data_IF_370767804661
#
_entry.id   IF_370767804661
#
_cell.length_a   1.000
_cell.length_b   1.000
_cell.length_c   1.000
_cell.angle_alpha   90.00
_cell.angle_beta   90.00
_cell.angle_gamma   90.00
#
_symmetry.space_group_name_H-M   'P 1'
#
loop_
_entity.id
_entity.type
_entity.pdbx_description
1 polymer ?
#
# COMPACT_ATOMS: atom_id res chain seq x y z
N UNK A 1 18.38 32.43 -59.31
CA UNK A 1 19.57 31.46 -58.41
C UNK A 1 18.50 31.30 -56.86
N UNK A 2 17.54 30.15 -56.56
CA UNK A 2 17.17 30.00 -55.66
C UNK A 2 17.96 29.94 -54.64
N UNK A 3 17.45 30.45 -53.05
CA UNK A 3 18.32 30.26 -52.36
C UNK A 3 17.32 29.43 -50.71
N UNK A 4 17.43 27.98 -51.00
CA UNK A 4 17.12 27.17 -49.95
C UNK A 4 17.20 27.31 -48.48
N UNK A 5 16.70 27.96 -47.69
CA UNK A 5 17.00 27.93 -46.08
C UNK A 5 16.51 26.84 -45.68
N UNK A 6 17.54 25.74 -45.07
CA UNK A 6 16.73 24.79 -44.01
C UNK A 6 16.72 24.67 -42.82
N UNK A 7 15.58 25.36 -42.32
CA UNK A 7 15.21 25.54 -40.83
C UNK A 7 15.70 23.54 -39.99
N UNK A 8 16.26 23.70 -39.44
CA UNK A 8 17.01 22.58 -38.36
C UNK A 8 15.93 22.48 -37.46
N UNK A 9 15.10 22.39 -36.83
CA UNK A 9 14.29 21.85 -36.20
C UNK A 9 14.57 20.82 -35.57
N UNK A 10 15.24 21.68 -34.24
CA UNK A 10 15.55 20.75 -32.76
C UNK A 10 14.03 20.72 -32.14
N UNK A 11 13.91 18.94 -32.63
CA UNK A 11 12.71 17.96 -31.81
C UNK A 11 13.08 18.01 -30.40
N UNK A 12 13.29 18.70 -29.05
CA UNK A 12 13.39 18.38 -27.83
C UNK A 12 12.37 17.27 -27.87
N UNK A 13 12.90 16.01 -27.91
CA UNK A 13 12.43 14.99 -27.10
C UNK A 13 11.94 15.04 -25.62
N UNK A 14 11.40 15.71 -24.48
CA UNK A 14 11.17 15.50 -23.23
C UNK A 14 10.73 14.58 -23.32
N UNK A 15 11.97 13.11 -22.47
CA UNK A 15 11.49 12.25 -22.54
C UNK A 15 11.11 12.07 -20.90
N UNK A 16 9.90 12.52 -20.93
CA UNK A 16 9.48 12.50 -19.59
C UNK A 16 8.94 11.02 -18.99
N UNK A 17 10.28 10.93 -17.85
CA UNK A 17 10.28 9.60 -17.10
C UNK A 17 9.01 9.13 -16.83
N UNK A 18 8.14 8.82 -16.82
CA UNK A 18 7.50 8.39 -16.12
C UNK A 18 7.95 7.30 -15.03
N UNK A 19 8.69 8.01 -14.18
CA UNK A 19 9.12 7.17 -12.79
C UNK A 19 7.89 6.77 -12.03
N UNK A 20 7.09 5.48 -12.68
CA UNK A 20 6.61 4.70 -12.18
C UNK A 20 6.51 4.71 -10.55
N UNK A 21 6.47 5.32 -9.41
CA UNK A 21 6.51 5.51 -7.79
C UNK A 21 6.45 3.83 -7.84
N UNK A 22 7.84 2.95 -7.68
CA UNK A 22 7.69 1.45 -7.60
C UNK A 22 6.91 1.61 -5.47
N UNK A 23 5.54 0.60 -5.84
CA UNK A 23 4.73 0.15 -4.74
C UNK A 23 6.17 -0.03 -3.55
N UNK A 24 6.00 0.66 -2.31
CA UNK A 24 6.95 0.32 -1.25
C UNK A 24 6.33 -0.87 -0.19
N UNK A 25 7.20 -2.22 -0.69
CA UNK A 25 6.22 -2.93 -0.19
C UNK A 25 7.63 -3.77 0.48
N UNK A 26 6.76 -4.50 1.37
CA UNK A 26 8.10 -5.55 2.23
C UNK A 26 7.46 -6.69 2.88
N UNK A 27 7.87 -8.19 2.58
CA UNK A 27 7.80 -9.20 3.24
C UNK A 27 8.49 -9.36 4.44
N UNK A 28 7.71 -9.80 5.73
CA UNK A 28 8.81 -9.11 6.96
C UNK A 28 8.90 -10.71 7.87
N UNK A 29 8.46 -11.82 6.93
CA UNK A 29 8.00 -13.01 7.74
C UNK A 29 7.66 -13.66 8.74
N UNK A 30 7.78 -14.75 9.66
CA UNK A 30 7.67 -14.79 11.16
C UNK A 30 8.02 -13.84 11.98
N UNK A 31 6.73 -12.97 12.80
CA UNK A 31 7.17 -12.05 13.80
C UNK A 31 6.17 -12.86 14.74
N UNK A 32 7.11 -12.71 15.81
CA UNK A 32 5.98 -13.50 17.44
C UNK A 32 5.63 -11.95 17.98
N UNK A 33 5.82 -11.14 18.10
CA UNK A 33 5.63 -9.75 18.61
C UNK A 33 5.78 -8.65 17.36
N UNK A 34 4.44 -8.14 16.42
CA UNK A 34 4.58 -7.16 15.59
C UNK A 34 3.33 -6.37 15.94
N UNK A 35 3.07 -5.72 16.93
CA UNK A 35 1.79 -5.35 17.15
C UNK A 35 1.56 -3.87 16.74
N UNK A 36 0.17 -3.29 17.41
CA UNK A 36 -0.09 -2.55 16.14
C UNK A 36 1.13 -0.91 16.05
N UNK A 37 2.16 -0.73 17.30
CA UNK A 37 2.79 0.19 17.16
C UNK A 37 3.59 -0.07 16.66
N UNK A 38 4.29 -1.17 16.15
CA UNK A 38 5.03 -1.62 15.38
C UNK A 38 4.67 -1.71 13.89
N UNK A 39 3.10 -1.74 13.77
CA UNK A 39 2.91 -1.53 12.50
C UNK A 39 2.84 -0.51 11.50
N UNK A 40 2.31 0.67 12.52
CA UNK A 40 2.20 2.00 12.28
C UNK A 40 3.28 2.68 12.14
N UNK A 41 4.40 2.19 12.78
CA UNK A 41 6.01 2.76 12.74
C UNK A 41 6.41 2.36 11.49
N UNK A 42 6.34 1.41 10.92
CA UNK A 42 6.66 0.87 9.24
C UNK A 42 5.79 1.26 8.02
N UNK A 43 4.28 1.45 8.70
CA UNK A 43 3.83 2.41 7.67
C UNK A 43 4.14 3.73 7.36
N UNK A 44 4.34 4.32 8.88
CA UNK A 44 5.31 5.64 8.59
C UNK A 44 6.70 5.93 7.95
N UNK A 45 7.75 4.76 8.42
CA UNK A 45 8.92 4.61 7.49
C UNK A 45 8.95 4.62 6.10
N UNK A 46 7.66 3.75 5.78
CA UNK A 46 7.50 3.58 4.25
C UNK A 46 6.77 4.87 3.44
N UNK A 47 6.08 5.34 4.25
CA UNK A 47 5.28 6.84 3.95
C UNK A 47 6.63 8.11 3.85
N UNK A 48 7.75 7.98 4.08
CA UNK A 48 8.43 8.50 4.16
C UNK A 48 9.44 8.52 2.57
N UNK A 49 9.23 7.41 1.85
CA UNK A 49 9.45 7.51 0.40
C UNK A 49 9.08 7.91 -0.85
N UNK A 50 9.53 7.82 -1.75
CA UNK A 50 8.88 8.76 -2.98
C UNK A 50 7.60 7.38 -3.65
N UNK A 51 6.88 6.46 -2.56
CA UNK A 51 5.52 5.57 -3.01
C UNK A 51 4.38 6.15 -2.75
N UNK A 52 3.67 6.11 -3.71
CA UNK A 52 2.16 6.31 -3.60
C UNK A 52 1.14 5.00 -2.85
N UNK A 53 1.48 4.33 -2.82
CA UNK A 53 1.14 2.94 -2.96
C UNK A 53 2.68 2.21 -1.88
N UNK A 54 1.85 1.96 -0.50
CA UNK A 54 3.21 1.31 0.65
C UNK A 54 2.07 0.00 0.81
N UNK A 55 2.96 -0.89 1.57
CA UNK A 55 2.25 -2.07 2.22
C UNK A 55 3.82 -3.12 2.72
N UNK A 56 2.95 -3.69 3.40
CA UNK A 56 3.89 -5.00 3.84
C UNK A 56 2.96 -6.14 4.46
N UNK A 57 3.41 -7.36 4.35
CA UNK A 57 2.90 -8.72 5.30
C UNK A 57 3.60 -9.02 6.23
N UNK A 58 3.56 -9.83 6.91
CA UNK A 58 4.35 -10.87 8.31
C UNK A 58 2.67 -12.06 8.50
N UNK A 59 3.61 -12.76 9.55
CA UNK A 59 2.95 -13.80 10.18
C UNK A 59 3.50 -14.23 11.08
N UNK A 60 2.00 -14.14 12.23
CA UNK A 60 2.49 -13.85 14.03
C UNK A 60 1.38 -15.83 14.47
N UNK A 61 1.79 -16.42 14.50
CA UNK A 61 1.46 -17.69 14.70
C UNK A 61 0.85 -18.40 13.44
N UNK A 62 -0.53 -18.97 13.23
CA UNK A 62 -1.26 -18.94 12.45
C UNK A 62 -2.12 -17.79 11.42
N UNK A 63 -1.74 -16.80 12.29
CA UNK A 63 -2.27 -15.62 11.22
C UNK A 63 -1.37 -14.78 10.15
N UNK A 64 -2.01 -15.09 9.06
CA UNK A 64 -1.21 -13.94 8.26
C UNK A 64 -2.11 -12.76 8.43
N UNK A 65 -1.03 -11.82 7.85
CA UNK A 65 -1.32 -10.03 8.30
C UNK A 65 -0.81 -9.08 7.16
N UNK A 66 -1.82 -8.63 6.17
CA UNK A 66 -1.71 -7.91 4.88
C UNK A 66 -1.81 -6.27 5.30
N UNK A 67 -0.65 -5.34 5.24
CA UNK A 67 -1.29 -4.04 5.37
C UNK A 67 -1.12 -3.57 4.06
N UNK A 68 -2.42 -2.99 3.50
CA UNK A 68 -1.79 -1.66 2.18
C UNK A 68 -2.21 -0.72 2.80
N UNK A 69 -1.64 0.31 1.98
CA UNK A 69 -2.23 1.94 1.89
C UNK A 69 -1.55 2.10 0.54
N UNK A 70 -2.38 3.16 -0.07
CA UNK A 70 -3.00 4.47 -1.41
C UNK A 70 -2.88 5.32 -0.87
N UNK A 71 -1.98 6.33 -0.73
CA UNK A 71 -1.58 7.94 -0.37
C UNK A 71 -1.98 8.61 -1.23
N UNK A 72 -2.71 8.05 -2.52
CA UNK A 72 -3.48 9.09 -3.51
C UNK A 72 -4.80 9.33 -2.76
N UNK A 73 -5.22 8.03 -2.76
CA UNK A 73 -6.88 8.25 -2.35
C UNK A 73 -7.10 8.36 -0.70
N UNK A 74 -6.13 8.23 0.01
CA UNK A 74 -5.75 8.34 1.62
C UNK A 74 -6.32 7.30 2.51
N UNK A 75 -6.56 5.94 1.53
CA UNK A 75 -6.79 4.49 1.83
C UNK A 75 -6.31 3.66 2.75
N UNK A 76 -6.06 3.18 3.42
CA UNK A 76 -4.83 2.48 4.47
C UNK A 76 -6.43 0.85 4.82
N UNK A 77 -6.04 -0.15 4.22
CA UNK A 77 -6.50 -1.75 5.04
C UNK A 77 -5.54 -2.50 5.11
N UNK A 78 -5.68 -2.98 6.52
CA UNK A 78 -5.49 -4.13 7.18
C UNK A 78 -6.29 -5.58 6.87
N UNK A 79 -5.64 -6.12 6.45
CA UNK A 79 -6.64 -7.57 6.16
C UNK A 79 -5.65 -9.00 6.78
N UNK A 80 -6.23 -9.70 7.81
CA UNK A 80 -6.07 -11.04 8.42
C UNK A 80 -6.45 -12.19 8.14
N UNK A 81 -5.49 -13.20 7.78
CA UNK A 81 -6.54 -14.44 8.13
C UNK A 81 -5.89 -15.06 8.56
N UNK A 82 -7.03 -16.56 9.46
CA UNK A 82 -6.33 -17.41 10.68
C UNK A 82 -7.39 -18.55 10.40
N UNK A 83 -7.00 -19.29 10.39
CA UNK A 83 -7.88 -20.46 10.09
C UNK A 83 -9.18 -20.74 9.12
N UNK A 84 -9.01 -20.25 7.86
CA UNK A 84 -9.77 -20.14 6.95
C UNK A 84 -11.12 -18.94 6.60
N UNK A 85 -10.49 -18.40 7.54
CA UNK A 85 -11.34 -16.71 7.66
C UNK A 85 -10.57 -15.78 7.91
N UNK A 86 -11.31 -14.87 7.10
CA UNK A 86 -10.18 -13.55 6.68
C UNK A 86 -11.17 -12.36 7.03
N UNK A 87 -10.46 -11.17 8.17
CA UNK A 87 -10.76 -10.63 8.64
C UNK A 87 -10.15 -8.87 8.24
N UNK A 88 -10.65 -7.92 8.17
CA UNK A 88 -10.32 -6.69 7.32
C UNK A 88 -10.72 -5.48 8.53
N UNK A 89 -10.01 -4.00 8.45
CA UNK A 89 -10.62 -3.21 8.98
C UNK A 89 -9.63 -1.97 7.78
N UNK A 90 -10.38 -1.16 7.28
CA UNK A 90 -10.09 0.02 6.57
C UNK A 90 -10.07 1.31 7.20
N UNK A 91 -9.25 2.03 6.75
CA UNK A 91 -9.36 3.34 7.32
C UNK A 91 -9.22 4.13 6.21
N UNK A 92 -10.33 5.14 6.06
CA UNK A 92 -9.90 6.17 4.96
C UNK A 92 -9.68 7.94 5.35
N UNK A 93 -9.93 8.73 4.50
CA UNK A 93 -10.00 10.27 4.89
C UNK A 93 -8.67 11.05 5.25
N UNK A 94 -7.50 9.94 4.79
CA UNK A 94 -6.23 10.75 5.69
C UNK A 94 -5.30 11.00 4.79
N UNK A 95 -4.13 12.83 5.05
CA UNK A 95 -3.14 12.81 3.94
C UNK A 95 -2.21 11.77 4.61
N UNK A 96 -1.11 12.07 3.26
CA UNK A 96 0.51 11.12 3.82
C UNK A 96 1.08 11.88 5.25
N UNK A 97 0.41 13.53 5.19
CA UNK A 97 0.98 14.30 6.42
C UNK A 97 0.41 13.61 8.09
N UNK A 98 -0.81 13.69 7.52
CA UNK A 98 -1.77 12.50 8.91
C UNK A 98 -1.01 11.34 9.49
N UNK A 99 -0.80 11.15 8.21
CA UNK A 99 -0.45 8.76 8.79
C UNK A 99 0.86 9.19 8.66
N UNK A 100 1.71 10.45 8.60
CA UNK A 100 3.39 10.15 8.88
C UNK A 100 3.19 11.08 11.05
N UNK A 101 2.08 12.08 10.74
CA UNK A 101 1.78 12.79 12.14
C UNK A 101 1.28 11.73 13.45
N UNK A 102 0.50 10.39 12.89
CA UNK A 102 -0.12 9.54 13.97
C UNK A 102 1.43 9.12 15.09
N UNK A 103 0.49 8.92 16.37
CA UNK A 103 0.87 8.39 17.72
C UNK A 103 0.90 7.29 17.46
N UNK A 104 2.18 6.46 17.03
CA UNK A 104 1.93 4.23 16.92
C UNK A 104 1.46 4.14 18.02
N UNK A 105 1.59 4.20 19.39
CA UNK A 105 1.00 3.68 20.85
C UNK A 105 -0.74 4.17 20.58
N UNK A 106 -1.11 4.50 19.66
CA UNK A 106 -2.64 5.13 19.50
C UNK A 106 -2.93 3.49 18.61
N UNK A 107 -1.71 2.94 17.98
CA UNK A 107 -1.97 2.06 16.52
C UNK A 107 -2.84 2.95 15.38
N UNK A 108 -3.20 2.36 14.72
CA UNK A 108 -4.42 2.73 13.39
C UNK A 108 -6.00 3.41 14.23
N UNK A 109 -5.72 3.95 15.47
CA UNK A 109 -7.03 4.39 16.05
C UNK A 109 -7.07 5.81 16.09
N UNK A 110 -7.27 6.34 15.36
CA UNK A 110 -7.10 7.85 15.00
C UNK A 110 -8.45 8.36 15.04
N UNK A 111 -8.88 8.85 15.86
CA UNK A 111 -9.65 10.07 16.21
C UNK A 111 -9.31 11.00 14.40
N UNK A 112 -10.50 10.76 13.61
CA UNK A 112 -10.44 11.38 12.03
C UNK A 112 -10.64 11.06 11.03
N UNK A 113 -9.90 8.79 11.49
CA UNK A 113 -10.53 8.48 10.05
C UNK A 113 -11.56 7.91 10.19
N UNK A 114 -12.27 7.51 9.15
CA UNK A 114 -13.25 6.54 8.61
C UNK A 114 -13.18 5.16 8.73
N UNK A 115 -12.95 4.62 9.71
CA UNK A 115 -13.02 3.22 9.92
C UNK A 115 -13.54 2.07 9.95
N UNK A 116 -13.55 0.69 8.42
CA UNK A 116 -15.09 0.27 8.21
C UNK A 116 -13.96 -1.40 8.54
N UNK A 117 -14.65 -2.45 8.59
CA UNK A 117 -14.66 -3.98 8.84
C UNK A 117 -15.70 -4.56 8.43
N UNK A 118 -14.68 -5.86 8.45
CA UNK A 118 -15.82 -7.11 8.28
C UNK A 118 -14.95 -8.30 8.34
N UNK A 119 -15.76 -9.64 8.58
CA UNK A 119 -15.11 -10.95 8.25
C UNK A 119 -15.56 -11.65 6.94
N UNK A 120 -15.20 -12.51 6.34
CA UNK A 120 -15.74 -13.41 5.36
C UNK A 120 -14.67 -14.67 5.88
N UNK A 121 -15.30 -15.78 4.74
CA UNK A 121 -15.30 -16.86 5.00
C UNK A 121 -14.16 -17.38 3.37
N UNK A 122 -12.93 -18.19 3.78
CA UNK A 122 -12.49 -18.12 2.01
C UNK A 122 -13.32 -19.37 1.23
N UNK A 123 -12.97 -19.12 -0.57
CA UNK A 123 -12.12 -18.36 -0.95
C UNK A 123 -12.66 -17.43 -0.88
N UNK A 124 -13.50 -16.39 -0.98
CA UNK A 124 -14.45 -15.07 -1.10
C UNK A 124 -13.31 -13.94 -0.70
N UNK A 125 -12.60 -14.40 0.29
CA UNK A 125 -12.21 -13.29 0.87
C UNK A 125 -10.76 -13.38 0.45
N UNK A 126 -10.12 -14.18 -0.07
CA UNK A 126 -8.93 -14.23 -0.98
C UNK A 126 -8.85 -13.27 -2.24
N UNK A 127 -10.41 -13.52 -2.64
CA UNK A 127 -10.50 -12.85 -4.13
C UNK A 127 -10.61 -11.53 -3.49
N UNK A 128 -11.22 -11.26 -2.67
CA UNK A 128 -11.40 -9.82 -2.09
C UNK A 128 -9.93 -8.44 -2.01
N UNK A 129 -8.97 -10.13 -1.60
CA UNK A 129 -7.25 -9.35 -1.29
C UNK A 129 -6.94 -9.42 -2.94
N UNK A 130 -6.63 -10.27 -3.41
CA UNK A 130 -6.17 -10.49 -5.04
C UNK A 130 -7.21 -8.91 -5.58
N UNK A 131 -8.10 -9.05 -5.83
CA UNK A 131 -9.06 -7.69 -6.54
C UNK A 131 -8.17 -6.33 -6.16
N UNK A 132 -7.88 -6.64 -4.65
CA UNK A 132 -7.59 -4.96 -4.17
C UNK A 132 -5.99 -4.73 -4.67
N UNK A 133 -5.03 -6.07 -4.93
CA UNK A 133 -3.83 -5.78 -5.38
C UNK A 133 -3.87 -5.25 -6.42
N UNK A 134 -4.79 -6.19 -7.62
CA UNK A 134 -5.01 -5.66 -8.97
C UNK A 134 -5.09 -4.23 -9.15
N UNK A 135 -5.70 -3.69 -8.41
CA UNK A 135 -6.41 -2.24 -8.70
C UNK A 135 -5.42 -1.43 -7.96
N UNK A 136 -4.48 -1.90 -6.78
CA UNK A 136 -3.44 -1.10 -6.41
C UNK A 136 -1.74 -1.57 -7.70
N UNK A 137 -1.99 -2.56 -8.46
CA UNK A 137 -0.82 -2.40 -9.23
C UNK A 137 0.39 -3.27 -8.46
N UNK A 138 0.04 -4.11 -7.77
CA UNK A 138 1.06 -4.73 -7.00
C UNK A 138 1.31 -6.03 -7.34
N UNK A 139 2.51 -6.55 -7.56
CA UNK A 139 3.27 -7.76 -8.28
C UNK A 139 2.95 -8.78 -7.14
N UNK A 140 2.25 -9.70 -8.06
CA UNK A 140 1.36 -10.96 -7.10
C UNK A 140 2.34 -12.02 -6.57
N UNK A 141 3.85 -11.96 -6.65
CA UNK A 141 4.36 -12.40 -5.21
C UNK A 141 4.12 -11.37 -4.32
N UNK A 142 3.64 -10.38 -4.14
CA UNK A 142 3.76 -9.43 -2.68
C UNK A 142 2.22 -9.72 -2.10
N UNK A 143 1.46 -10.75 -2.72
CA UNK A 143 -0.21 -11.19 -1.97
C UNK A 143 -0.32 -12.74 -1.97
N UNK A 144 1.05 -13.09 -2.37
CA UNK A 144 0.85 -14.65 -2.24
C UNK A 144 1.29 -14.91 -0.93
N UNK A 145 0.31 -16.06 0.02
CA UNK A 145 -0.41 -16.58 -0.49
C UNK A 145 -2.01 -16.68 -0.48
N UNK A 146 -2.24 -15.46 -0.82
CA UNK A 146 -4.05 -15.31 -0.70
C UNK A 146 -4.58 -15.51 -1.40
#
# INVERSE_FOLDING_TARGET
MRKYLVAAGCFFFSLSSALSAEPCFRKLGAKSSFGSDAQVKLVQELARRPCDVLGFSFKSGTRETLILADLREGELRRTASAGGSVSWTSWSGFTRAELLALDPANGFELRGFVASGGKAKMPAAGQAILDLAERLKLPSAMVAPW
#
